data_IF_438948044989
#
_entry.id   IF_438948044989
#
_cell.length_a   1.000
_cell.length_b   1.000
_cell.length_c   1.000
_cell.angle_alpha   90.00
_cell.angle_beta   90.00
_cell.angle_gamma   90.00
#
_symmetry.space_group_name_H-M   'P 1'
#
loop_
_entity.id
_entity.type
_entity.pdbx_description
1 polymer ?
#
# COMPACT_ATOMS: atom_id res chain seq x y z
N UNK A 1 69.74 -22.31 33.78
CA UNK A 1 69.18 -22.06 33.17
C UNK A 1 67.82 -22.67 33.04
N UNK A 2 66.94 -21.85 33.65
CA UNK A 2 65.46 -22.65 33.64
C UNK A 2 64.19 -22.20 32.85
N UNK A 3 64.00 -22.87 31.88
CA UNK A 3 62.88 -22.74 31.27
C UNK A 3 61.52 -23.02 31.78
N UNK A 4 60.64 -21.51 32.12
CA UNK A 4 59.01 -21.49 32.61
C UNK A 4 58.21 -21.03 31.39
N UNK A 5 57.85 -22.40 31.23
CA UNK A 5 55.90 -22.15 30.04
C UNK A 5 55.17 -21.30 30.86
N UNK A 6 55.01 -19.87 30.07
CA UNK A 6 53.42 -19.25 30.75
C UNK A 6 52.47 -20.25 29.85
N UNK A 7 51.78 -20.15 30.31
CA UNK A 7 50.27 -20.18 30.37
C UNK A 7 49.58 -19.13 29.53
N UNK A 8 49.29 -19.30 28.30
CA UNK A 8 48.46 -17.95 28.36
C UNK A 8 47.04 -18.55 28.53
N UNK A 9 46.70 -17.76 29.60
CA UNK A 9 45.62 -17.46 30.40
C UNK A 9 44.70 -15.99 30.49
N UNK A 10 44.85 -15.59 28.90
CA UNK A 10 44.03 -14.09 29.01
C UNK A 10 42.84 -14.93 27.65
N UNK A 11 42.09 -14.99 28.48
CA UNK A 11 40.32 -15.29 27.66
C UNK A 11 40.38 -13.53 26.71
N UNK A 12 41.02 -13.15 25.95
CA UNK A 12 40.09 -12.10 25.06
C UNK A 12 39.28 -11.83 25.52
N UNK A 13 38.31 -10.93 26.50
CA UNK A 13 37.33 -10.61 26.32
C UNK A 13 36.71 -9.89 24.72
N UNK A 14 36.06 -10.67 24.37
CA UNK A 14 35.80 -9.94 23.09
C UNK A 14 35.04 -8.61 22.92
N UNK A 15 35.18 -7.56 22.64
CA UNK A 15 34.48 -6.57 23.23
C UNK A 15 33.16 -6.41 23.17
N UNK A 16 32.56 -6.08 23.84
CA UNK A 16 30.91 -6.50 23.85
C UNK A 16 30.33 -5.45 22.63
N UNK A 17 31.46 -5.16 21.60
CA UNK A 17 30.88 -4.42 20.53
C UNK A 17 30.21 -5.21 18.78
N UNK A 18 30.45 -6.53 19.89
CA UNK A 18 30.02 -7.83 18.41
C UNK A 18 29.07 -8.54 18.92
N UNK A 19 28.00 -8.12 19.56
CA UNK A 19 26.81 -8.91 19.70
C UNK A 19 25.67 -8.09 19.34
N UNK A 20 25.20 -8.79 18.03
CA UNK A 20 23.50 -8.28 17.90
C UNK A 20 22.69 -8.15 18.83
N UNK A 21 22.16 -7.15 19.98
CA UNK A 21 21.58 -7.64 21.19
C UNK A 21 19.95 -7.57 20.67
N UNK A 22 19.54 -7.23 19.57
CA UNK A 22 18.19 -7.42 18.99
C UNK A 22 17.39 -6.43 19.92
N UNK A 23 17.37 -6.05 20.63
CA UNK A 23 16.53 -5.03 21.96
C UNK A 23 16.75 -6.07 23.25
N UNK A 24 17.49 -6.86 23.59
CA UNK A 24 17.37 -7.64 24.66
C UNK A 24 17.19 -7.05 25.68
N UNK A 25 18.11 -5.99 26.02
CA UNK A 25 17.81 -5.23 27.54
C UNK A 25 16.34 -4.71 27.47
N UNK A 26 15.97 -4.25 26.58
CA UNK A 26 14.71 -3.81 27.04
C UNK A 26 13.74 -4.88 26.62
N UNK A 27 14.37 -6.37 26.39
CA UNK A 27 13.16 -7.37 26.10
C UNK A 27 12.50 -8.30 27.17
N UNK A 28 13.52 -8.03 28.06
CA UNK A 28 14.19 -8.26 29.36
C UNK A 28 13.14 -7.56 30.58
N UNK A 29 12.42 -6.06 30.20
CA UNK A 29 12.35 -5.51 31.33
C UNK A 29 11.26 -5.89 31.85
N UNK A 30 11.05 -5.31 33.13
CA UNK A 30 10.06 -6.05 34.11
C UNK A 30 8.05 -4.90 33.33
N UNK A 31 8.84 -4.28 33.11
CA UNK A 31 7.32 -3.53 32.85
C UNK A 31 7.24 -2.64 31.12
N UNK A 32 5.97 -2.97 30.39
CA UNK A 32 5.90 -1.94 29.32
C UNK A 32 6.61 -1.00 29.03
N UNK A 33 6.15 -0.14 29.90
CA UNK A 33 6.69 1.22 30.51
C UNK A 33 8.89 0.81 30.03
N UNK A 34 9.08 0.60 31.23
CA UNK A 34 10.55 -0.09 31.13
C UNK A 34 11.70 -0.25 29.78
N UNK A 35 10.65 -1.04 29.06
CA UNK A 35 10.81 -1.74 27.92
C UNK A 35 10.68 -0.90 26.38
N UNK A 36 10.05 0.49 26.83
CA UNK A 36 9.65 1.76 25.64
C UNK A 36 10.95 2.48 26.22
N UNK A 37 11.30 2.70 27.54
CA UNK A 37 12.92 3.31 27.93
C UNK A 37 14.17 2.96 27.70
N UNK A 38 14.08 1.35 27.27
CA UNK A 38 15.10 0.59 27.00
C UNK A 38 15.69 0.55 25.29
N UNK A 39 14.89 1.09 24.98
CA UNK A 39 15.04 0.88 23.17
C UNK A 39 16.09 1.90 22.60
N UNK A 40 17.07 1.26 22.10
CA UNK A 40 18.53 1.59 21.26
C UNK A 40 18.22 1.88 20.38
N UNK A 41 18.90 2.68 20.10
CA UNK A 41 19.02 2.72 18.24
C UNK A 41 19.84 2.32 17.33
N UNK A 42 21.24 2.37 18.84
CA UNK A 42 22.35 2.25 18.35
C UNK A 42 22.58 0.08 18.02
N UNK A 43 21.53 -1.00 18.81
CA UNK A 43 21.29 -1.91 18.33
C UNK A 43 20.67 -2.62 17.31
N UNK A 44 21.50 -2.97 16.38
CA UNK A 44 21.11 -3.89 15.10
C UNK A 44 20.02 -4.73 15.10
N UNK A 45 19.30 -4.98 14.77
CA UNK A 45 17.89 -6.09 14.40
C UNK A 45 18.43 -7.14 13.96
N UNK A 46 18.49 -8.26 14.02
CA UNK A 46 18.25 -9.63 12.76
C UNK A 46 18.30 -9.53 11.58
N UNK A 47 19.00 -10.37 10.58
CA UNK A 47 18.84 -10.07 9.14
C UNK A 47 17.67 -10.98 8.65
N UNK A 48 16.61 -11.68 9.56
CA UNK A 48 15.45 -12.12 9.04
C UNK A 48 14.57 -11.21 9.48
N UNK A 49 14.19 -10.68 8.32
CA UNK A 49 12.53 -9.97 8.67
C UNK A 49 11.29 -10.87 8.53
N UNK A 50 10.27 -10.87 9.57
CA UNK A 50 9.42 -11.56 9.58
C UNK A 50 7.84 -11.21 9.20
N UNK A 51 7.73 -9.73 8.88
CA UNK A 51 6.64 -8.77 8.92
C UNK A 51 6.56 -9.34 7.07
N UNK A 52 5.78 -10.26 6.01
CA UNK A 52 6.05 -9.46 4.72
C UNK A 52 5.25 -8.07 4.56
N UNK A 53 5.89 -7.84 2.86
CA UNK A 53 5.86 -7.11 2.44
C UNK A 53 4.57 -6.74 0.88
N UNK A 54 3.61 -6.03 0.78
CA UNK A 54 2.47 -6.31 -0.46
C UNK A 54 2.80 -4.89 -1.03
N UNK A 55 2.99 -4.87 -2.22
CA UNK A 55 3.21 -3.98 -3.14
C UNK A 55 2.48 -3.70 -4.18
N UNK A 56 1.55 -2.95 -4.39
CA UNK A 56 0.64 -2.47 -5.78
C UNK A 56 1.28 -2.74 -7.27
N UNK A 57 0.93 -3.52 -8.00
CA UNK A 57 1.79 -3.36 -9.47
C UNK A 57 1.13 -2.36 -10.36
N UNK A 58 1.88 -1.57 -10.79
CA UNK A 58 0.96 -0.52 -12.17
C UNK A 58 2.53 -0.39 -12.80
N UNK A 59 1.50 0.92 -13.61
CA UNK A 59 2.79 1.36 -14.45
C UNK A 59 3.75 1.41 -14.62
N UNK A 60 4.68 2.06 -13.09
CA UNK A 60 5.85 2.45 -13.28
C UNK A 60 6.33 1.04 -12.31
N UNK A 61 5.57 -0.51 -12.38
CA UNK A 61 6.59 -1.30 -11.30
C UNK A 61 6.01 -2.96 -12.38
N UNK A 62 5.25 -2.64 -13.54
CA UNK A 62 5.36 -3.80 -14.19
C UNK A 62 6.19 -4.49 -15.23
N UNK A 63 6.98 -4.23 -15.16
CA UNK A 63 7.87 -4.69 -15.72
C UNK A 63 9.28 -5.45 -15.71
N UNK A 64 9.62 -6.05 -16.36
CA UNK A 64 10.31 -7.99 -15.63
C UNK A 64 11.68 -7.10 -15.17
N UNK A 65 12.33 -6.75 -15.62
CA UNK A 65 13.32 -5.96 -14.17
C UNK A 65 13.31 -5.12 -13.44
N UNK A 66 12.23 -4.46 -13.42
CA UNK A 66 11.24 -3.96 -11.91
C UNK A 66 10.87 -4.40 -11.04
N UNK A 67 10.19 -5.57 -11.44
CA UNK A 67 9.80 -6.73 -10.75
C UNK A 67 10.56 -7.19 -9.86
N UNK A 68 12.12 -7.96 -10.86
CA UNK A 68 13.10 -8.48 -10.06
C UNK A 68 13.61 -7.59 -8.69
N UNK A 69 14.11 -6.21 -9.30
CA UNK A 69 14.33 -5.16 -8.39
C UNK A 69 13.50 -4.87 -7.02
N UNK A 70 12.31 -5.07 -6.81
CA UNK A 70 11.50 -5.51 -6.28
C UNK A 70 11.53 -6.54 -5.36
N UNK A 71 11.67 -7.73 -5.72
CA UNK A 71 11.47 -9.12 -4.82
C UNK A 71 13.22 -8.74 -4.36
N UNK A 72 14.11 -8.58 -4.88
CA UNK A 72 15.44 -8.20 -4.48
C UNK A 72 14.85 -7.28 -3.51
N UNK A 73 14.58 -5.99 -3.14
CA UNK A 73 14.16 -5.16 -2.47
C UNK A 73 13.10 -5.65 -0.86
N UNK A 74 12.68 -7.13 -1.33
CA UNK A 74 11.77 -7.56 0.06
C UNK A 74 10.45 -8.03 -0.76
N UNK A 75 9.69 -7.50 -1.57
CA UNK A 75 8.77 -7.78 -1.98
C UNK A 75 8.15 -9.00 -1.98
N UNK A 76 6.93 -9.42 -1.18
CA UNK A 76 6.33 -10.94 -1.30
C UNK A 76 5.29 -11.56 -1.73
N UNK A 77 4.57 -10.40 -1.78
CA UNK A 77 2.87 -10.41 -2.25
C UNK A 77 2.69 -9.20 -3.57
N UNK A 78 2.56 -9.70 -4.90
CA UNK A 78 2.23 -8.98 -5.65
C UNK A 78 0.68 -8.28 -5.75
N UNK A 79 0.09 -7.32 -5.09
CA UNK A 79 -1.18 -6.65 -5.55
C UNK A 79 -1.30 -6.40 -6.61
N UNK A 80 -2.30 -7.09 -7.57
CA UNK A 80 -3.84 -6.34 -8.57
C UNK A 80 -4.72 -5.97 -8.25
N UNK A 81 -4.71 -4.30 -8.26
CA UNK A 81 -5.99 -3.39 -8.02
C UNK A 81 -7.16 -3.62 -8.92
N UNK A 82 -7.91 -4.02 -9.25
CA UNK A 82 -9.11 -4.36 -10.30
C UNK A 82 -10.01 -2.93 -10.27
N UNK A 83 -10.16 -1.60 -9.26
CA UNK A 83 -10.34 -0.48 -9.31
C UNK A 83 -10.19 -0.04 -10.81
N UNK A 84 -8.99 -0.45 -11.54
CA UNK A 84 -8.41 0.31 -13.06
C UNK A 84 -8.01 -0.97 -13.29
N UNK A 85 -8.01 -0.75 -15.13
CA UNK A 85 -7.01 -1.81 -15.91
C UNK A 85 -7.70 -2.92 -16.34
N UNK A 86 -7.76 -2.82 -17.51
CA UNK A 86 -8.38 -4.47 -18.33
C UNK A 86 -8.13 -5.18 -17.65
N UNK A 87 -8.86 -6.86 -17.92
CA UNK A 87 -8.33 -8.12 -17.83
C UNK A 87 -7.26 -8.79 -18.52
N UNK A 88 -7.00 -8.07 -19.96
CA UNK A 88 -5.54 -8.07 -21.10
C UNK A 88 -4.81 -7.45 -19.87
N UNK A 89 -4.27 -5.76 -19.58
CA UNK A 89 -3.51 -5.79 -18.62
C UNK A 89 -3.18 -6.55 -17.24
N UNK A 90 -3.98 -7.07 -16.50
CA UNK A 90 -3.99 -8.00 -15.58
C UNK A 90 -2.96 -9.02 -15.63
N UNK A 91 -3.65 -9.90 -17.00
CA UNK A 91 -3.19 -11.00 -17.73
C UNK A 91 -1.41 -11.32 -18.01
N UNK A 92 -1.10 -9.82 -18.92
CA UNK A 92 0.25 -9.56 -18.98
C UNK A 92 0.91 -8.95 -17.62
N UNK A 93 0.46 -8.72 -16.87
CA UNK A 93 1.00 -8.45 -15.25
C UNK A 93 1.58 -9.36 -14.40
N UNK A 94 0.77 -10.13 -14.18
CA UNK A 94 0.39 -11.66 -13.81
C UNK A 94 1.76 -12.77 -14.75
N UNK A 95 1.79 -12.32 -15.96
CA UNK A 95 2.59 -13.30 -16.56
C UNK A 95 3.91 -12.24 -16.53
N UNK A 96 4.52 -11.29 -16.61
CA UNK A 96 5.46 -10.74 -15.98
C UNK A 96 5.76 -10.79 -14.56
N UNK A 97 5.31 -11.11 -13.54
CA UNK A 97 5.54 -11.12 -12.25
C UNK A 97 6.20 -12.26 -12.15
N UNK A 98 5.79 -13.43 -13.06
CA UNK A 98 5.75 -15.01 -12.98
C UNK A 98 7.41 -15.31 -13.63
N UNK A 99 7.62 -14.68 -14.87
CA UNK A 99 8.41 -14.37 -15.57
C UNK A 99 9.70 -13.86 -14.83
N UNK A 100 9.83 -12.52 -13.88
CA UNK A 100 10.38 -12.20 -12.75
C UNK A 100 10.83 -13.01 -11.96
N UNK A 101 10.21 -13.84 -11.55
CA UNK A 101 10.01 -14.52 -10.40
C UNK A 101 11.30 -15.79 -10.34
N UNK A 102 10.77 -16.63 -11.71
CA UNK A 102 11.03 -17.59 -12.41
C UNK A 102 12.57 -17.08 -13.03
N UNK A 103 12.91 -16.09 -13.53
CA UNK A 103 14.29 -15.69 -13.94
C UNK A 103 15.38 -15.24 -13.05
N UNK A 104 15.07 -14.52 -11.92
CA UNK A 104 15.63 -13.88 -10.68
C UNK A 104 16.81 -14.32 -10.59
N UNK A 105 16.72 -15.62 -10.53
CA UNK A 105 18.46 -16.38 -9.71
C UNK A 105 17.91 -17.90 -10.16
N UNK A 106 18.88 -18.77 -10.98
CA UNK A 106 19.11 -20.31 -11.07
C UNK A 106 19.83 -20.90 -9.93
N UNK A 107 19.98 -20.56 -8.81
CA UNK A 107 20.00 -21.26 -7.67
C UNK A 107 19.13 -20.98 -6.65
N UNK A 108 18.67 -22.45 -6.35
CA UNK A 108 17.49 -22.49 -5.53
C UNK A 108 16.97 -22.31 -4.06
N UNK A 109 18.63 -21.90 -3.52
CA UNK A 109 18.77 -21.25 -2.54
C UNK A 109 18.41 -20.17 -2.28
N UNK A 110 18.54 -19.12 -2.98
CA UNK A 110 17.87 -18.04 -3.53
C UNK A 110 16.93 -17.42 -3.96
N UNK A 111 15.94 -18.81 -4.54
CA UNK A 111 14.55 -18.59 -4.72
C UNK A 111 13.85 -17.74 -3.92
N UNK A 112 13.07 -16.55 -3.85
CA UNK A 112 12.22 -16.30 -3.04
C UNK A 112 10.92 -15.95 -4.52
N UNK A 113 9.94 -17.18 -3.32
CA UNK A 113 8.41 -17.18 -4.06
C UNK A 113 7.74 -15.96 -3.92
N UNK A 114 6.67 -15.67 -5.06
CA UNK A 114 6.28 -14.31 -4.76
C UNK A 114 4.09 -14.41 -5.03
N UNK A 115 3.70 -14.38 -4.19
CA UNK A 115 2.09 -14.28 -3.73
C UNK A 115 1.68 -13.65 -4.94
N UNK A 116 0.15 -14.02 -5.59
CA UNK A 116 -0.24 -13.03 -6.32
C UNK A 116 -1.50 -12.85 -5.97
N UNK A 117 -2.01 -11.19 -5.38
CA UNK A 117 -3.45 -10.83 -5.00
C UNK A 117 -4.42 -10.61 -5.66
N UNK A 118 -5.59 -10.53 -5.88
CA UNK A 118 -6.60 -10.15 -6.48
C UNK A 118 -7.29 -8.90 -5.45
N UNK A 119 -6.82 -7.98 -5.72
CA UNK A 119 -7.98 -6.90 -4.74
C UNK A 119 -9.61 -6.68 -5.48
N UNK A 120 -10.01 -6.62 -5.54
CA UNK A 120 -11.55 -6.67 -5.87
C UNK A 120 -11.97 -4.62 -6.14
N UNK A 121 -12.52 -4.29 -6.80
CA UNK A 121 -13.40 -3.39 -6.99
C UNK A 121 -14.33 -2.88 -5.79
N UNK A 122 -14.99 -4.29 -5.72
CA UNK A 122 -15.91 -4.03 -4.56
C UNK A 122 -17.54 -2.72 -5.60
N UNK A 123 -18.25 -2.39 -4.15
CA UNK A 123 -19.19 -1.90 -4.19
C UNK A 123 -18.91 -0.33 -4.16
N UNK A 124 -17.49 -0.39 -4.69
CA UNK A 124 -17.35 1.44 -5.41
C UNK A 124 -18.19 2.36 -5.54
N UNK A 125 -18.70 3.50 -5.86
CA UNK A 125 -19.49 4.46 -5.93
C UNK A 125 -18.30 5.99 -6.73
N UNK A 126 -18.39 5.80 -8.32
CA UNK A 126 -17.48 6.39 -9.00
C UNK A 126 -18.17 7.65 -9.39
N UNK A 127 -17.86 8.98 -9.62
CA UNK A 127 -18.11 10.11 -10.85
C UNK A 127 -17.86 9.84 -12.20
N UNK A 128 -18.69 10.27 -12.88
CA UNK A 128 -18.14 10.26 -14.46
C UNK A 128 -17.19 11.59 -14.60
N UNK A 129 -17.15 11.13 -16.06
CA UNK A 129 -16.11 12.12 -16.55
C UNK A 129 -16.26 13.53 -16.06
N UNK A 130 -15.65 14.43 -16.64
CA UNK A 130 -15.89 15.97 -16.54
C UNK A 130 -15.48 16.38 -17.65
N UNK A 131 -17.09 16.73 -17.88
CA UNK A 131 -17.34 17.43 -19.58
C UNK A 131 -17.11 16.43 -20.94
N UNK A 132 -16.58 14.91 -20.85
CA UNK A 132 -16.58 13.80 -21.27
C UNK A 132 -15.34 13.57 -21.67
N UNK A 133 -14.43 13.70 -20.66
CA UNK A 133 -12.84 13.76 -20.92
C UNK A 133 -12.22 13.30 -19.38
N UNK A 134 -11.44 12.58 -19.45
CA UNK A 134 -10.37 12.20 -18.29
C UNK A 134 -9.68 13.17 -17.79
N UNK A 135 -8.81 13.92 -18.96
CA UNK A 135 -8.20 15.09 -18.30
C UNK A 135 -8.54 16.46 -17.95
N UNK A 136 -9.54 16.65 -17.94
CA UNK A 136 -10.18 18.07 -17.42
C UNK A 136 -10.57 17.68 -16.20
N UNK A 137 -10.31 19.02 -14.98
CA UNK A 137 -10.45 18.52 -14.03
C UNK A 137 -11.80 19.99 -13.74
N UNK A 138 -12.31 20.26 -12.40
CA UNK A 138 -13.67 21.51 -12.41
C UNK A 138 -13.35 21.66 -11.19
N UNK A 139 -13.14 23.07 -10.55
CA UNK A 139 -13.31 23.27 -9.06
C UNK A 139 -14.34 23.56 -9.15
N UNK A 140 -14.49 23.31 -7.09
CA UNK A 140 -16.23 23.49 -6.56
C UNK A 140 -16.06 24.50 -5.78
N UNK A 141 -16.53 25.38 -6.21
CA UNK A 141 -16.05 26.78 -4.61
C UNK A 141 -17.19 26.62 -3.46
N UNK A 142 -15.97 26.68 -2.48
CA UNK A 142 -16.80 26.59 -1.15
C UNK A 142 -18.22 27.36 -1.21
N UNK A 143 -18.87 26.72 -0.79
CA UNK A 143 -20.52 27.08 -0.16
C UNK A 143 -21.19 27.57 -1.72
N UNK A 144 -20.43 27.08 -3.01
CA UNK A 144 -21.14 27.00 -4.11
C UNK A 144 -22.37 25.77 -3.91
N UNK A 145 -23.82 25.76 -4.87
CA UNK A 145 -25.12 24.38 -4.30
C UNK A 145 -23.86 23.76 -5.94
N UNK A 146 -24.40 22.36 -5.82
CA UNK A 146 -24.14 21.36 -6.71
C UNK A 146 -24.92 20.49 -6.83
N UNK A 147 -25.32 19.95 -8.20
CA UNK A 147 -26.35 18.81 -8.13
C UNK A 147 -25.55 17.74 -8.57
N UNK A 148 -25.67 16.27 -7.23
CA UNK A 148 -25.69 15.27 -7.60
C UNK A 148 -26.51 14.62 -8.62
N UNK A 149 -26.21 13.95 -9.49
CA UNK A 149 -27.62 13.32 -10.11
C UNK A 149 -27.23 11.27 -10.59
N UNK A 150 -27.88 10.77 -10.89
CA UNK A 150 -27.63 9.30 -10.79
C UNK A 150 -28.03 9.01 -12.66
N UNK A 151 -29.37 10.13 -13.02
CA UNK A 151 -29.62 9.86 -14.77
C UNK A 151 -28.61 9.15 -15.68
N UNK A 152 -28.70 7.81 -16.15
CA UNK A 152 -27.59 7.80 -17.29
C UNK A 152 -27.03 8.91 -18.77
N UNK A 153 -28.07 9.86 -18.58
CA UNK A 153 -28.34 10.70 -19.82
C UNK A 153 -27.37 12.14 -19.24
N UNK A 154 -26.72 11.70 -18.01
CA UNK A 154 -26.05 13.20 -17.22
C UNK A 154 -24.66 12.13 -17.59
N UNK A 155 -24.42 11.24 -17.64
CA UNK A 155 -23.71 10.26 -17.51
C UNK A 155 -22.18 11.41 -18.11
N UNK A 156 -21.04 11.32 -17.75
CA UNK A 156 -19.73 12.27 -17.84
C UNK A 156 -20.13 13.49 -18.63
N UNK A 157 -21.11 14.28 -18.03
CA UNK A 157 -21.43 15.49 -17.91
C UNK A 157 -21.23 16.06 -16.85
N UNK A 158 -20.48 15.96 -15.75
CA UNK A 158 -19.59 16.62 -14.68
C UNK A 158 -19.06 18.14 -15.55
N UNK A 159 -19.68 19.29 -14.71
CA UNK A 159 -19.12 20.54 -14.79
C UNK A 159 -19.21 21.37 -14.27
N UNK A 160 -18.95 20.66 -12.73
CA UNK A 160 -19.08 22.01 -11.33
C UNK A 160 -20.23 22.21 -11.38
N UNK A 161 -21.28 22.49 -11.80
CA UNK A 161 -22.82 22.58 -11.32
C UNK A 161 -23.43 21.17 -11.27
N UNK A 162 -22.81 20.40 -11.83
CA UNK A 162 -24.14 19.00 -11.63
C UNK A 162 -22.28 17.61 -11.74
N UNK A 163 -22.61 16.82 -10.96
CA UNK A 163 -21.79 15.47 -10.75
C UNK A 163 -22.81 14.44 -10.36
N UNK A 164 -22.23 13.81 -11.85
CA UNK A 164 -23.06 12.42 -12.10
C UNK A 164 -22.17 11.14 -11.41
N UNK A 165 -22.63 10.38 -10.99
CA UNK A 165 -22.24 8.99 -10.19
C UNK A 165 -23.01 7.71 -9.86
N UNK A 166 -22.44 6.47 -10.26
CA UNK A 166 -22.91 5.54 -10.77
C UNK A 166 -23.61 4.52 -10.00
N UNK A 167 -24.45 5.33 -8.75
CA UNK A 167 -25.16 4.56 -7.60
C UNK A 167 -26.59 5.32 -8.16
N UNK A 168 -27.15 4.32 -9.01
CA UNK A 168 -28.92 4.68 -8.85
C UNK A 168 -29.27 5.04 -7.76
N UNK A 169 -29.31 4.16 -6.59
CA UNK A 169 -29.96 4.51 -5.70
C UNK A 169 -29.47 5.23 -4.41
N UNK A 170 -29.06 6.39 -4.51
CA UNK A 170 -28.37 6.90 -4.18
C UNK A 170 -29.04 8.50 -3.36
N UNK A 171 -30.59 8.55 -4.04
CA UNK A 171 -31.42 9.31 -3.21
C UNK A 171 -31.97 8.90 -2.35
N UNK A 172 -31.95 7.34 -2.43
CA UNK A 172 -33.43 6.85 -1.53
C UNK A 172 -32.10 6.45 0.06
N UNK A 173 -31.18 6.64 -0.03
CA UNK A 173 -30.17 6.10 1.10
C UNK A 173 -29.26 7.35 1.40
N UNK A 174 -29.85 8.74 0.80
CA UNK A 174 -29.55 9.93 1.50
C UNK A 174 -30.71 10.41 2.35
N UNK A 175 -30.20 11.58 3.54
CA UNK A 175 -31.11 12.38 4.22
C UNK A 175 -30.61 13.81 3.81
N UNK A 176 -31.90 15.04 4.36
CA UNK A 176 -31.24 16.07 4.12
C UNK A 176 -30.02 16.00 5.63
N UNK A 177 -28.75 16.97 5.47
CA UNK A 177 -27.91 17.49 6.14
C UNK A 177 -26.74 15.93 6.28
N UNK A 178 -26.98 14.71 5.24
CA UNK A 178 -25.84 13.87 4.97
C UNK A 178 -25.34 14.22 4.39
N UNK A 179 -24.08 13.45 4.36
CA UNK A 179 -22.71 14.19 3.85
C UNK A 179 -22.14 13.05 2.11
N UNK A 180 -21.72 13.63 1.41
CA UNK A 180 -21.38 13.04 0.24
C UNK A 180 -19.92 13.43 0.32
N UNK A 181 -18.50 12.47 0.11
CA UNK A 181 -17.29 12.55 -0.10
C UNK A 181 -17.02 11.83 -1.29
N UNK A 182 -15.49 12.77 -2.32
CA UNK A 182 -15.76 12.96 -3.08
C UNK A 182 -14.03 12.86 -3.19
N UNK A 183 -13.33 12.22 -4.05
CA UNK A 183 -11.91 11.61 -4.05
C UNK A 183 -11.16 12.25 -2.61
N UNK A 184 -11.26 10.80 -2.44
CA UNK A 184 -10.79 9.85 -0.71
C UNK A 184 -11.19 10.89 0.20
N UNK A 185 -12.38 11.65 0.48
CA UNK A 185 -12.91 12.68 1.26
C UNK A 185 -12.33 13.93 1.35
N UNK A 186 -11.30 14.56 0.21
CA UNK A 186 -10.48 15.72 0.10
C UNK A 186 -12.20 17.07 -0.15
N UNK A 187 -13.40 16.62 -0.80
CA UNK A 187 -14.47 17.39 -0.84
C UNK A 187 -15.21 16.49 -0.09
N UNK A 188 -16.18 17.99 0.44
CA UNK A 188 -17.24 17.33 1.49
C UNK A 188 -18.53 18.45 1.12
N UNK A 189 -19.31 17.38 0.27
CA UNK A 189 -20.83 17.80 0.41
C UNK A 189 -21.72 17.61 1.37
N UNK A 190 -22.68 18.84 1.75
CA UNK A 190 -23.62 18.42 2.55
C UNK A 190 -24.49 18.38 1.97
N UNK A 191 -25.34 17.29 2.17
CA UNK A 191 -26.84 17.58 1.36
C UNK A 191 -27.81 18.42 1.97
N UNK A 192 -28.34 19.29 1.14
CA UNK A 192 -29.78 20.48 1.14
C UNK A 192 -30.72 19.96 1.29
N UNK A 193 -30.87 18.94 0.39
CA UNK A 193 -32.07 18.76 -0.36
C UNK A 193 -32.31 17.09 -1.33
N UNK A 194 -33.22 16.67 -1.16
CA UNK A 194 -33.26 15.40 -2.18
C UNK A 194 -34.09 15.33 -3.08
N UNK A 195 -33.71 15.11 -4.29
CA UNK A 195 -35.12 14.66 -5.07
C UNK A 195 -35.35 13.85 -5.23
N UNK A 196 -36.69 13.44 -5.49
CA UNK A 196 -37.37 12.23 -6.28
C UNK A 196 -36.94 12.10 -7.41
N UNK A 197 -36.16 11.16 -8.14
CA UNK A 197 -36.14 10.40 -9.23
C UNK A 197 -36.67 11.19 -10.44
#
# INVERSE_FOLDING_TARGET
MGARIRRYSDVMPLPDSFIQKQQLDASMADTFLEHLCLLDIDQEPITARNTSIICTIGPASRSIPKLQEMVKAGMNIARLNFSHGSHEYHGETIKNIREAVETITTDPLYYRPVAIALDTKGPEIRTGLVRGTAEQEVELERGASVRVVTGEGDRDRTDGNVIWVDYPSLPQVLEKGGRIYIDDGLIGLKVLETGNT
#
